data_IF_466211818756
#
_entry.id   IF_466211818756
#
_cell.length_a   1.000
_cell.length_b   1.000
_cell.length_c   1.000
_cell.angle_alpha   90.00
_cell.angle_beta   90.00
_cell.angle_gamma   90.00
#
_symmetry.space_group_name_H-M   'P 1'
#
loop_
_entity.id
_entity.type
_entity.pdbx_description
1 polymer ?
#
# COMPACT_ATOMS: atom_id res chain seq x y z
N UNK A 1 6.19 -2.56 21.66
CA UNK A 1 4.74 -3.20 21.21
C UNK A 1 3.90 -2.65 20.38
N UNK A 2 3.99 -2.34 19.80
CA UNK A 2 3.02 -1.34 18.84
C UNK A 2 3.19 -2.31 17.63
N UNK A 3 3.43 -3.24 17.79
CA UNK A 3 3.53 -4.50 16.53
C UNK A 3 1.76 -4.61 16.00
N UNK A 4 1.59 -4.27 15.07
CA UNK A 4 -0.18 -4.75 14.32
C UNK A 4 0.25 -5.42 12.82
N UNK A 5 -1.16 -6.39 12.60
CA UNK A 5 -1.25 -7.11 11.61
C UNK A 5 -1.80 -6.53 10.51
N UNK A 6 -2.12 -5.75 9.01
CA UNK A 6 -3.11 -5.10 8.73
C UNK A 6 -2.89 -5.74 7.24
N UNK A 7 -2.15 -6.85 7.26
CA UNK A 7 -2.24 -7.62 5.65
C UNK A 7 -3.08 -8.85 5.87
N UNK A 8 -3.71 -9.31 5.03
CA UNK A 8 -4.26 -10.83 4.79
C UNK A 8 -2.53 -11.56 5.20
N UNK A 9 -2.66 -12.62 5.87
CA UNK A 9 -1.80 -13.55 6.13
C UNK A 9 -1.47 -14.75 4.40
N UNK A 10 -1.26 -14.94 4.21
CA UNK A 10 -0.92 -15.82 2.75
C UNK A 10 -0.73 -17.20 2.96
N UNK A 11 -1.79 -18.01 2.98
CA UNK A 11 -1.55 -19.81 3.24
C UNK A 11 -1.02 -20.34 2.25
N UNK A 12 0.02 -21.23 2.30
CA UNK A 12 0.43 -22.24 1.45
C UNK A 12 0.41 -23.46 2.04
N UNK A 13 -0.17 -24.42 1.56
CA UNK A 13 0.11 -25.56 2.08
C UNK A 13 -0.76 -25.30 3.78
N UNK A 14 -0.06 -26.19 4.52
CA UNK A 14 -0.67 -25.62 5.77
C UNK A 14 0.62 -25.14 6.82
N UNK A 15 1.05 -23.65 6.44
CA UNK A 15 1.61 -22.41 6.56
C UNK A 15 0.96 -21.64 6.39
N UNK A 16 1.33 -20.41 7.11
CA UNK A 16 0.31 -19.43 7.15
C UNK A 16 2.11 -18.12 6.93
N UNK A 17 2.00 -17.28 6.11
CA UNK A 17 2.87 -16.64 6.12
C UNK A 17 2.69 -15.49 6.52
N UNK A 18 2.97 -14.28 7.62
CA UNK A 18 2.49 -13.26 8.43
C UNK A 18 3.16 -11.99 8.15
N UNK A 19 2.80 -10.98 7.82
CA UNK A 19 3.41 -9.70 7.66
C UNK A 19 3.43 -9.11 9.04
N UNK A 20 4.20 -8.50 9.51
CA UNK A 20 4.08 -7.84 10.92
C UNK A 20 4.58 -6.14 10.68
N UNK A 21 3.46 -5.29 11.26
CA UNK A 21 3.83 -3.98 11.08
C UNK A 21 3.82 -3.50 12.11
N UNK A 22 3.94 -2.00 12.23
CA UNK A 22 3.44 -1.49 13.61
C UNK A 22 3.25 0.51 13.29
N UNK A 23 1.99 0.63 14.27
CA UNK A 23 1.76 1.69 14.64
C UNK A 23 2.72 2.76 15.77
N UNK A 24 4.31 2.13 15.54
CA UNK A 24 5.14 3.32 16.10
C UNK A 24 5.42 4.76 15.78
N UNK A 25 5.35 4.78 14.30
CA UNK A 25 5.11 5.93 14.01
C UNK A 25 4.66 6.91 14.51
N UNK A 26 3.43 6.80 14.98
CA UNK A 26 2.74 7.82 15.43
C UNK A 26 2.93 7.82 17.10
N UNK A 27 3.40 7.31 17.91
CA UNK A 27 3.80 8.22 19.10
C UNK A 27 5.35 8.77 19.14
N UNK A 28 5.96 8.71 17.76
CA UNK A 28 6.92 9.02 17.50
C UNK A 28 6.92 10.95 17.39
N UNK A 29 5.53 10.91 17.34
CA UNK A 29 4.90 12.56 17.31
C UNK A 29 5.43 13.31 18.38
N UNK A 30 5.14 12.55 19.77
CA UNK A 30 5.69 13.29 21.04
C UNK A 30 7.57 13.43 21.02
N UNK A 31 7.85 14.56 20.99
CA UNK A 31 9.12 14.75 21.54
C UNK A 31 10.06 13.96 22.32
N UNK A 32 9.08 13.64 23.33
CA UNK A 32 9.70 13.06 24.29
C UNK A 32 9.69 11.26 24.36
N UNK A 33 9.19 11.08 23.44
CA UNK A 33 8.93 9.41 23.27
C UNK A 33 10.39 9.01 22.96
N UNK A 34 11.02 7.67 23.19
CA UNK A 34 12.17 6.88 22.95
C UNK A 34 11.80 6.81 21.42
N UNK A 35 12.82 6.87 20.59
CA UNK A 35 11.97 5.93 19.27
C UNK A 35 13.50 5.53 18.36
N UNK A 36 13.20 4.75 18.10
CA UNK A 36 12.03 3.79 17.79
C UNK A 36 12.75 2.07 17.85
N UNK A 37 12.27 1.54 18.70
CA UNK A 37 12.41 -0.22 18.58
C UNK A 37 11.97 -0.85 17.74
N UNK A 38 10.93 -0.69 16.84
CA UNK A 38 9.95 -2.33 16.14
C UNK A 38 11.01 -1.87 15.43
N UNK A 39 10.78 -3.76 14.79
CA UNK A 39 11.51 -4.46 13.20
C UNK A 39 10.26 -4.99 12.94
N UNK A 40 10.18 -4.65 11.51
CA UNK A 40 9.43 -5.59 10.47
C UNK A 40 9.88 -6.70 10.58
N UNK A 41 8.64 -7.69 10.16
CA UNK A 41 9.01 -8.84 10.13
C UNK A 41 8.00 -9.85 9.15
N UNK A 42 8.71 -10.47 8.13
CA UNK A 42 7.85 -11.91 7.88
C UNK A 42 7.73 -12.86 9.20
N UNK A 43 6.36 -13.79 8.96
CA UNK A 43 6.51 -14.85 10.01
C UNK A 43 5.96 -16.00 9.61
N UNK A 44 6.50 -17.29 9.53
CA UNK A 44 5.93 -18.45 9.04
C UNK A 44 5.67 -19.02 10.75
N UNK A 45 3.76 -19.54 9.97
CA UNK A 45 2.93 -20.23 11.07
C UNK A 45 2.57 -21.57 10.44
N UNK A 46 2.72 -22.38 11.33
CA UNK A 46 1.72 -23.49 11.11
C UNK A 46 0.73 -23.27 11.62
N UNK A 47 -0.14 -23.84 10.48
CA UNK A 47 -1.84 -23.20 10.21
C UNK A 47 -2.53 -24.05 11.27
N UNK A 48 -2.26 -25.06 11.78
CA UNK A 48 -3.08 -25.90 12.51
C UNK A 48 -2.74 -25.78 14.04
N UNK A 49 -0.85 -25.70 14.84
CA UNK A 49 -0.83 -25.47 15.95
C UNK A 49 -0.70 -23.81 15.86
N UNK A 50 -0.80 -23.36 15.37
CA UNK A 50 -0.04 -21.78 15.45
C UNK A 50 1.35 -21.64 15.62
N UNK A 51 2.38 -22.60 15.78
CA UNK A 51 3.77 -22.41 16.29
C UNK A 51 3.94 -21.55 14.72
N UNK A 52 5.46 -21.06 15.76
CA UNK A 52 6.01 -20.38 14.60
C UNK A 52 6.91 -20.92 14.00
N UNK A 53 7.51 -21.12 12.88
CA UNK A 53 8.29 -21.94 12.24
C UNK A 53 9.53 -21.50 12.50
N UNK A 54 9.44 -19.87 11.54
CA UNK A 54 10.87 -19.22 11.54
C UNK A 54 10.13 -17.27 11.46
N UNK A 55 11.03 -16.77 11.70
CA UNK A 55 11.39 -15.00 11.67
C UNK A 55 12.10 -14.46 11.01
N UNK A 56 11.43 -14.19 9.88
CA UNK A 56 12.63 -13.26 9.02
C UNK A 56 12.58 -11.80 9.32
N UNK A 57 13.02 -11.00 9.91
CA UNK A 57 13.33 -9.71 10.00
C UNK A 57 14.01 -9.15 9.05
N UNK A 58 13.47 -7.54 8.79
CA UNK A 58 13.50 -6.56 7.91
C UNK A 58 14.80 -6.14 7.83
N UNK A 59 15.11 -5.34 9.33
CA UNK A 59 16.65 -4.89 9.70
C UNK A 59 17.31 -6.04 10.23
N UNK A 60 18.65 -6.45 9.62
CA UNK A 60 19.60 -7.29 10.04
C UNK A 60 19.83 -7.33 11.76
N UNK A 61 20.05 -6.29 12.06
CA UNK A 61 20.07 -6.26 13.68
C UNK A 61 18.97 -5.94 14.49
N UNK A 62 18.94 -6.32 15.66
CA UNK A 62 17.84 -5.49 16.42
C UNK A 62 18.40 -4.21 17.28
N UNK A 63 17.48 -3.21 17.25
CA UNK A 63 17.46 -1.80 17.41
C UNK A 63 18.39 -1.55 18.75
N UNK A 64 19.44 -0.72 18.81
CA UNK A 64 20.52 0.25 19.72
C UNK A 64 19.81 1.54 19.87
N UNK A 65 20.14 1.74 21.30
CA UNK A 65 20.51 3.08 21.48
C UNK A 65 21.70 4.00 20.71
N UNK A 66 21.66 4.91 19.86
CA UNK A 66 22.97 5.46 19.62
C UNK A 66 22.73 6.70 19.76
N UNK A 67 22.01 7.42 20.58
CA UNK A 67 21.96 8.95 21.23
C UNK A 67 20.72 9.27 21.75
N UNK A 68 20.83 10.67 22.16
CA UNK A 68 19.74 10.81 22.43
C UNK A 68 19.80 12.10 21.40
N UNK A 69 18.10 12.65 20.98
CA UNK A 69 17.64 13.76 20.84
C UNK A 69 17.41 15.25 21.45
N UNK A 70 17.70 16.45 21.03
CA UNK A 70 17.46 17.41 21.72
C UNK A 70 16.63 17.45 23.21
N UNK A 71 15.60 17.00 22.89
CA UNK A 71 14.38 16.78 24.00
C UNK A 71 14.52 15.65 25.11
N UNK A 72 15.46 14.90 24.65
CA UNK A 72 16.39 14.21 25.86
C UNK A 72 15.98 13.00 25.60
N UNK A 73 14.91 12.51 24.38
CA UNK A 73 14.67 11.30 23.95
C UNK A 73 15.83 10.20 23.56
N UNK A 74 15.44 9.24 23.70
CA UNK A 74 16.36 8.17 23.20
C UNK A 74 16.26 7.96 22.14
N UNK A 75 17.19 7.90 21.08
CA UNK A 75 16.96 7.25 19.63
C UNK A 75 17.65 5.80 19.66
N UNK A 76 16.84 5.07 18.73
CA UNK A 76 17.12 3.45 18.67
C UNK A 76 17.50 3.21 17.39
N UNK A 77 18.43 2.80 16.57
CA UNK A 77 18.69 1.85 15.40
C UNK A 77 19.01 0.88 14.96
N UNK A 78 19.14 0.28 14.17
CA UNK A 78 17.81 0.22 12.87
C UNK A 78 16.92 0.03 13.70
N UNK A 79 15.60 0.55 13.09
CA UNK A 79 14.26 0.40 13.24
C UNK A 79 13.37 0.62 12.05
N UNK A 80 11.76 0.37 12.18
CA UNK A 80 10.94 0.43 11.04
C UNK A 80 11.40 -0.88 10.30
N UNK A 81 10.98 -0.27 8.55
CA UNK A 81 11.53 -1.67 7.87
C UNK A 81 9.93 -2.44 7.78
N UNK A 82 8.48 -1.91 8.06
CA UNK A 82 7.36 -2.91 8.37
C UNK A 82 7.41 -3.23 6.97
N UNK A 83 6.00 -4.64 7.23
CA UNK A 83 5.86 -5.17 6.30
C UNK A 83 4.13 -5.29 6.07
N UNK A 84 3.65 -4.19 5.81
CA UNK A 84 2.30 -4.64 6.13
C UNK A 84 1.20 -4.63 4.72
N UNK A 85 1.86 -5.71 3.83
CA UNK A 85 0.90 -6.12 2.82
C UNK A 85 1.03 -7.94 2.63
N UNK A 86 0.59 -8.07 1.76
CA UNK A 86 -0.39 -9.47 1.94
C UNK A 86 1.54 -10.25 0.95
N UNK A 87 1.92 -11.34 1.77
CA UNK A 87 3.09 -11.80 0.78
C UNK A 87 2.41 -12.60 -0.25
N UNK A 88 3.09 -12.29 -1.79
CA UNK A 88 3.09 -13.15 -2.82
C UNK A 88 4.13 -14.49 -2.98
N UNK A 89 3.01 -15.47 -3.38
CA UNK A 89 4.13 -17.15 -2.91
C UNK A 89 4.33 -17.25 -4.30
N UNK A 90 5.67 -17.83 -4.49
CA UNK A 90 6.38 -18.29 -5.57
C UNK A 90 7.00 -19.47 -5.76
N UNK A 91 5.73 -21.01 -5.24
CA UNK A 91 6.32 -21.96 -5.26
C UNK A 91 7.04 -22.58 -5.93
N UNK A 92 7.41 -21.85 -7.61
CA UNK A 92 8.35 -22.67 -8.47
C UNK A 92 9.33 -22.50 -7.90
N UNK A 93 10.02 -21.17 -7.03
CA UNK A 93 11.20 -20.93 -6.42
C UNK A 93 11.29 -21.18 -5.36
N UNK A 94 10.59 -21.46 -3.91
CA UNK A 94 10.41 -22.19 -3.57
C UNK A 94 10.29 -20.58 -2.24
N UNK A 95 9.85 -19.62 -3.11
CA UNK A 95 9.88 -18.27 -2.27
C UNK A 95 8.75 -17.54 -2.10
N UNK A 96 8.96 -16.28 -1.20
CA UNK A 96 7.58 -15.19 -0.80
C UNK A 96 8.36 -14.02 -1.50
N UNK A 97 7.84 -13.06 -1.53
CA UNK A 97 8.38 -11.81 -1.69
C UNK A 97 7.00 -10.65 -1.32
N UNK A 98 7.52 -9.72 -0.74
CA UNK A 98 7.06 -8.89 0.52
C UNK A 98 7.70 -7.47 0.07
N UNK A 99 6.81 -6.11 0.08
CA UNK A 99 7.35 -4.90 0.15
C UNK A 99 7.72 -4.40 1.45
N UNK A 100 8.40 -3.63 1.89
CA UNK A 100 8.70 -2.44 2.29
C UNK A 100 8.39 -1.33 3.18
N UNK A 101 8.46 -0.83 4.06
CA UNK A 101 8.32 0.40 4.66
C UNK A 101 9.46 1.60 5.21
N UNK A 102 9.30 2.48 4.90
CA UNK A 102 10.73 3.40 5.46
C UNK A 102 11.39 3.07 6.96
N UNK A 103 12.80 3.08 7.40
CA UNK A 103 12.89 3.16 8.39
C UNK A 103 12.38 4.40 9.29
N UNK A 104 12.31 4.06 10.51
CA UNK A 104 11.87 4.84 11.85
C UNK A 104 12.34 5.72 12.44
N UNK A 105 13.97 5.23 12.49
CA UNK A 105 15.12 6.66 12.68
C UNK A 105 15.84 6.29 11.72
N UNK A 106 17.12 7.73 11.76
CA UNK A 106 18.23 7.41 10.90
C UNK A 106 19.89 6.73 11.67
N UNK A 107 20.49 6.42 10.69
CA UNK A 107 20.22 6.17 9.16
C UNK A 107 18.97 5.13 8.51
N UNK A 108 18.76 5.89 7.43
CA UNK A 108 17.66 4.94 6.52
C UNK A 108 18.69 3.73 5.83
N UNK A 109 18.71 3.18 5.57
CA UNK A 109 19.38 1.37 5.54
C UNK A 109 18.91 1.25 3.78
N UNK A 110 19.29 0.26 3.27
CA UNK A 110 18.84 -0.84 2.23
C UNK A 110 17.95 -1.26 2.37
N UNK A 111 17.11 -1.81 3.15
CA UNK A 111 16.10 -2.44 3.53
C UNK A 111 14.86 -1.74 3.75
N UNK A 112 14.97 -0.44 3.59
CA UNK A 112 13.54 0.17 3.50
C UNK A 112 13.11 0.55 1.80
N UNK A 113 11.33 0.77 1.21
CA UNK A 113 11.23 0.95 0.28
C UNK A 113 11.40 0.20 -0.40
N UNK A 114 11.28 -1.34 -0.19
CA UNK A 114 12.43 -2.58 -1.20
C UNK A 114 11.33 -3.73 -1.12
N UNK A 115 11.68 -4.07 -1.82
CA UNK A 115 11.10 -5.96 -2.15
C UNK A 115 12.45 -6.93 -1.78
N UNK A 116 11.16 -7.89 -0.63
CA UNK A 116 12.81 -8.59 0.07
C UNK A 116 12.17 -9.79 -0.87
N UNK A 117 12.73 -10.93 -1.28
CA UNK A 117 12.50 -12.49 -1.70
C UNK A 117 13.20 -13.49 -0.57
N UNK A 118 12.33 -13.94 0.06
CA UNK A 118 12.35 -14.59 1.31
C UNK A 118 11.99 -16.23 1.54
N UNK A 119 13.02 -16.85 1.13
CA UNK A 119 13.16 -18.37 1.20
C UNK A 119 11.51 -19.41 1.96
N UNK A 120 10.82 -19.82 1.27
CA UNK A 120 9.54 -20.62 2.28
C UNK A 120 9.91 -21.36 3.31
N UNK A 121 11.25 -21.98 3.46
CA UNK A 121 11.21 -23.30 4.62
C UNK A 121 12.21 -22.87 5.43
N UNK A 122 13.11 -21.81 4.80
CA UNK A 122 14.08 -21.44 6.37
C UNK A 122 13.58 -19.68 6.44
N UNK A 123 13.08 -19.26 5.76
CA UNK A 123 12.61 -17.51 6.25
C UNK A 123 14.29 -17.11 5.77
N UNK A 124 15.46 -17.19 5.41
CA UNK A 124 16.78 -16.58 4.77
C UNK A 124 16.19 -15.86 3.64
N UNK A 125 16.62 -14.90 3.64
CA UNK A 125 16.38 -13.69 2.48
C UNK A 125 17.42 -13.78 1.51
N UNK A 126 17.36 -14.21 0.12
CA UNK A 126 17.37 -14.53 -0.90
C UNK A 126 18.11 -13.06 -1.69
N UNK A 127 17.33 -12.32 -1.68
CA UNK A 127 18.17 -11.00 -2.17
C UNK A 127 16.87 -9.78 -1.59
N UNK A 128 17.78 -8.57 -2.03
CA UNK A 128 16.94 -7.12 -1.43
C UNK A 128 16.55 -6.83 -2.94
N UNK A 129 15.53 -5.82 -3.32
CA UNK A 129 15.55 -4.83 -4.03
C UNK A 129 14.96 -3.88 -3.84
N UNK A 130 15.91 -2.73 -3.00
CA UNK A 130 15.80 -1.32 -2.85
C UNK A 130 14.84 -0.49 -3.73
N UNK A 131 14.19 0.27 -4.50
CA UNK A 131 13.38 1.31 -4.64
C UNK A 131 13.94 2.47 -4.38
N UNK A 132 13.42 3.35 -3.42
CA UNK A 132 13.59 4.36 -3.15
C UNK A 132 14.86 4.52 -1.91
N UNK A 133 15.81 4.98 -2.04
CA UNK A 133 16.66 4.99 -1.31
C UNK A 133 16.38 6.22 -0.12
N UNK A 134 16.88 5.84 1.13
CA UNK A 134 17.40 6.92 1.94
C UNK A 134 15.72 7.56 2.77
N UNK A 135 15.01 6.73 2.45
CA UNK A 135 13.73 7.20 3.67
C UNK A 135 13.90 6.63 4.72
N UNK A 136 13.73 7.58 5.55
CA UNK A 136 13.16 7.14 7.08
C UNK A 136 12.56 8.46 7.41
N UNK A 137 11.48 7.90 8.43
CA UNK A 137 10.63 9.03 8.33
C UNK A 137 9.54 8.35 9.45
N UNK A 138 9.26 8.97 10.48
CA UNK A 138 7.79 8.93 11.03
C UNK A 138 6.86 10.20 11.24
N UNK A 139 6.01 10.26 12.15
CA UNK A 139 5.08 11.31 12.68
C UNK A 139 5.97 12.51 12.69
N UNK A 140 6.79 12.29 13.33
CA UNK A 140 7.11 13.39 13.98
C UNK A 140 8.18 14.59 12.77
N UNK A 141 8.22 13.90 11.71
CA UNK A 141 8.43 15.08 10.28
C UNK A 141 7.62 15.57 9.52
N UNK A 142 6.33 15.71 10.06
CA UNK A 142 4.84 16.31 9.61
C UNK A 142 4.86 17.31 10.59
N UNK A 143 5.33 17.68 12.09
CA UNK A 143 5.95 18.62 12.84
C UNK A 143 6.70 19.26 12.86
N UNK A 144 7.28 20.99 12.84
CA UNK A 144 8.25 21.89 12.47
C UNK A 144 9.06 21.39 13.52
N UNK A 145 10.20 21.67 13.75
CA UNK A 145 11.68 21.36 14.76
C UNK A 145 10.86 20.12 15.52
N UNK A 146 10.43 19.41 15.12
CA UNK A 146 10.39 18.29 16.15
C UNK A 146 11.79 17.01 16.01
N UNK A 147 12.30 17.23 17.10
CA UNK A 147 13.51 16.28 17.27
C UNK A 147 13.73 14.64 17.04
N UNK A 148 12.52 14.03 16.89
CA UNK A 148 12.47 12.59 16.84
C UNK A 148 12.41 12.44 14.79
N UNK A 149 11.96 13.32 14.23
CA UNK A 149 12.27 13.64 12.76
C UNK A 149 13.75 12.71 12.55
N UNK A 150 13.65 11.77 11.91
CA UNK A 150 15.04 11.06 10.91
C UNK A 150 15.65 12.30 10.50
N UNK A 151 17.12 12.68 10.19
CA UNK A 151 17.58 13.68 9.55
C UNK A 151 17.41 13.99 7.88
N UNK A 152 16.97 12.26 7.43
CA UNK A 152 16.41 11.92 6.11
C UNK A 152 15.29 12.92 5.87
N UNK A 153 14.43 12.72 6.10
CA UNK A 153 13.18 13.61 6.18
C UNK A 153 12.61 13.13 5.59
N UNK A 154 12.62 11.76 5.06
CA UNK A 154 12.37 10.66 3.86
C UNK A 154 10.36 10.90 3.57
N UNK A 155 10.25 10.73 1.79
CA UNK A 155 8.95 10.74 1.53
C UNK A 155 7.81 10.47 2.02
N UNK A 156 8.34 8.95 3.05
CA UNK A 156 7.72 7.85 3.10
C UNK A 156 6.81 7.48 1.82
N UNK A 157 7.82 6.54 0.84
CA UNK A 157 7.46 5.87 -0.27
C UNK A 157 6.93 4.66 -0.33
N UNK A 158 6.50 3.55 0.32
CA UNK A 158 6.37 2.48 0.81
C UNK A 158 5.93 1.42 -0.44
N UNK A 159 6.10 0.43 -0.32
CA UNK A 159 6.08 -0.40 -1.45
C UNK A 159 4.54 -1.04 -0.78
N UNK A 160 3.00 -0.33 -0.58
CA UNK A 160 2.42 -0.69 0.14
C UNK A 160 1.00 -1.98 -0.50
N UNK A 161 1.64 -2.64 -1.28
CA UNK A 161 1.02 -3.40 -2.06
C UNK A 161 1.28 -4.87 -2.12
N UNK A 162 0.63 -5.79 -1.84
CA UNK A 162 0.67 -7.24 -2.80
C UNK A 162 1.67 -6.95 -4.17
N UNK A 163 3.17 -7.65 -4.13
CA UNK A 163 2.88 -8.04 -5.74
C UNK A 163 2.60 -9.03 -6.11
N UNK A 164 2.31 -8.64 -7.43
CA UNK A 164 1.66 -9.98 -8.63
C UNK A 164 2.82 -10.37 -9.39
N UNK A 165 3.11 -11.83 -8.89
CA UNK A 165 3.19 -12.97 -9.94
C UNK A 165 3.09 -13.23 -10.88
N UNK A 166 3.39 -13.08 -12.33
CA UNK A 166 2.65 -13.47 -13.89
C UNK A 166 3.68 -13.75 -14.84
N UNK A 167 2.88 -13.90 -15.88
CA UNK A 167 4.22 -14.30 -17.37
C UNK A 167 4.13 -13.38 -18.48
N UNK A 168 5.05 -12.98 -19.14
CA UNK A 168 5.45 -12.33 -20.45
C UNK A 168 5.70 -13.14 -21.08
N UNK A 169 5.53 -13.57 -22.10
CA UNK A 169 6.21 -14.67 -23.14
C UNK A 169 6.89 -15.67 -22.83
N UNK A 170 6.04 -16.39 -21.71
CA UNK A 170 6.79 -17.82 -21.50
C UNK A 170 8.20 -17.13 -20.15
N UNK A 171 8.21 -15.92 -19.23
CA UNK A 171 8.74 -15.76 -18.63
C UNK A 171 7.92 -15.09 -17.25
N UNK A 172 8.54 -15.48 -16.43
CA UNK A 172 7.95 -15.25 -15.18
C UNK A 172 8.07 -13.38 -15.02
N UNK A 173 6.98 -12.63 -14.30
CA UNK A 173 7.56 -11.27 -14.10
C UNK A 173 7.05 -11.35 -12.74
N UNK A 174 7.89 -10.41 -11.56
CA UNK A 174 6.98 -9.89 -10.98
C UNK A 174 6.92 -8.25 -10.90
N UNK A 175 5.64 -8.20 -10.58
CA UNK A 175 4.80 -6.42 -10.80
C UNK A 175 4.78 -6.02 -9.47
N UNK A 176 5.06 -4.58 -9.27
CA UNK A 176 5.30 -4.20 -7.87
C UNK A 176 4.81 -2.79 -8.47
N UNK A 177 3.54 -2.37 -7.67
CA UNK A 177 3.56 -0.81 -7.30
C UNK A 177 4.15 -0.20 -5.78
N UNK A 178 4.02 1.33 -6.40
CA UNK A 178 4.57 1.94 -5.61
C UNK A 178 3.97 3.09 -4.92
N UNK A 179 4.11 3.77 -3.60
CA UNK A 179 3.52 5.25 -3.20
C UNK A 179 4.23 6.40 -4.01
N UNK A 180 5.59 6.02 -4.58
CA UNK A 180 6.31 7.16 -5.10
C UNK A 180 5.18 7.43 -6.81
N UNK A 181 4.11 6.62 -6.94
CA UNK A 181 3.12 6.76 -7.92
C UNK A 181 3.73 6.01 -9.16
N UNK A 182 4.36 4.89 -9.09
CA UNK A 182 4.75 3.97 -10.25
C UNK A 182 4.52 2.80 -9.99
N UNK A 183 4.49 2.01 -11.27
CA UNK A 183 4.43 0.58 -11.31
C UNK A 183 5.74 0.25 -11.79
N UNK A 184 6.26 -1.23 -11.64
CA UNK A 184 7.65 -1.23 -11.52
C UNK A 184 7.52 -3.34 -12.43
N UNK A 185 8.35 -4.12 -13.09
CA UNK A 185 8.74 -5.02 -13.82
C UNK A 185 9.76 -5.53 -13.31
N UNK A 186 9.88 -6.41 -12.61
CA UNK A 186 11.02 -6.97 -12.30
C UNK A 186 11.33 -8.57 -12.49
N UNK A 187 12.44 -8.96 -13.26
CA UNK A 187 12.77 -10.48 -13.68
C UNK A 187 13.17 -11.18 -11.90
N UNK A 188 12.19 -11.98 -11.65
CA UNK A 188 12.61 -12.82 -10.15
C UNK A 188 13.51 -13.62 -10.33
N UNK A 189 14.38 -14.08 -11.03
CA UNK A 189 15.58 -14.41 -10.95
C UNK A 189 16.48 -13.70 -10.76
N UNK A 190 16.08 -12.22 -11.27
CA UNK A 190 17.56 -11.22 -11.58
C UNK A 190 17.42 -10.06 -11.06
N UNK A 191 16.87 -9.70 -9.58
CA UNK A 191 16.56 -8.36 -9.34
C UNK A 191 17.35 -6.91 -9.42
N UNK A 192 18.72 -7.01 -10.66
CA UNK A 192 19.02 -6.37 -10.83
C UNK A 192 18.92 -4.60 -11.05
N UNK A 193 18.54 -5.47 -12.15
CA UNK A 193 17.52 -4.06 -13.04
C UNK A 193 16.56 -4.50 -13.49
N UNK A 194 15.38 -3.34 -13.24
CA UNK A 194 13.70 -3.17 -13.80
C UNK A 194 13.49 -3.99 -14.84
N UNK A 195 13.44 -4.47 -15.29
CA UNK A 195 12.16 -4.60 -16.86
C UNK A 195 12.11 -3.71 -17.53
N UNK A 196 11.12 -2.43 -16.81
CA UNK A 196 10.67 -1.60 -16.94
C UNK A 196 9.94 -0.72 -15.99
N UNK A 197 9.57 0.57 -16.16
CA UNK A 197 9.30 1.19 -14.86
C UNK A 197 7.99 2.32 -15.78
N UNK A 198 6.73 2.32 -15.17
CA UNK A 198 5.86 3.35 -15.81
C UNK A 198 5.66 4.17 -14.69
N UNK A 199 5.61 4.69 -14.20
CA UNK A 199 5.37 6.30 -13.64
C UNK A 199 3.87 6.87 -14.31
N UNK A 200 3.29 6.93 -13.58
CA UNK A 200 1.51 7.16 -13.67
C UNK A 200 1.23 8.47 -12.79
N UNK A 201 1.64 8.22 -11.57
CA UNK A 201 1.44 9.37 -10.61
C UNK A 201 2.32 10.53 -10.31
N UNK A 202 2.13 11.06 -9.13
CA UNK A 202 3.39 12.21 -8.91
C UNK A 202 3.73 11.29 -7.64
N UNK A 203 2.77 10.85 -6.55
CA UNK A 203 3.28 10.10 -5.06
C UNK A 203 2.71 11.03 -4.00
N UNK A 204 2.66 10.49 -3.28
CA UNK A 204 2.43 10.84 -1.85
C UNK A 204 2.64 9.76 -0.64
N UNK A 205 2.54 10.59 0.43
CA UNK A 205 2.85 9.49 1.91
C UNK A 205 1.48 8.66 1.79
N UNK A 206 0.70 9.16 1.56
CA UNK A 206 -0.53 8.06 1.79
C UNK A 206 -0.82 7.30 0.17
N UNK A 207 0.27 7.42 -0.64
CA UNK A 207 0.10 6.78 -1.81
C UNK A 207 0.12 7.42 -3.24
N UNK A 208 1.01 7.15 -3.80
CA UNK A 208 0.88 7.07 -5.47
C UNK A 208 -0.19 5.16 -5.58
N UNK A 209 0.54 4.40 -5.51
CA UNK A 209 0.08 2.73 -5.49
C UNK A 209 -0.07 2.60 -4.18
N UNK A 210 -1.49 2.81 -3.08
CA UNK A 210 -1.38 2.51 -2.02
C UNK A 210 -1.70 0.91 -1.58
N UNK A 211 -2.80 0.45 -1.79
CA UNK A 211 -3.28 -1.54 -1.15
C UNK A 211 -3.72 -1.86 -2.13
N UNK A 212 -3.22 -1.91 -3.36
CA UNK A 212 -3.46 -2.78 -4.60
C UNK A 212 -4.01 -2.59 -6.34
N UNK A 213 -3.04 -3.23 -6.90
CA UNK A 213 -3.61 -3.30 -8.19
C UNK A 213 -3.86 -4.64 -8.93
N UNK A 214 -4.96 -4.84 -9.92
CA UNK A 214 -5.50 -5.63 -10.52
C UNK A 214 -4.84 -6.19 -12.03
N UNK A 215 -4.74 -7.65 -12.18
CA UNK A 215 -3.61 -7.68 -13.65
C UNK A 215 -5.14 -8.55 -14.20
N UNK A 216 -5.14 -8.17 -15.64
CA UNK A 216 -6.33 -9.15 -16.11
C UNK A 216 -5.63 -9.43 -17.73
N UNK A 217 -4.96 -10.73 -17.89
CA UNK A 217 -4.48 -10.88 -19.30
C UNK A 217 -2.91 -10.14 -19.39
N UNK A 218 -3.20 -9.08 -20.42
CA UNK A 218 -1.83 -8.19 -20.14
C UNK A 218 -1.52 -6.62 -19.97
N UNK A 219 -2.88 -6.48 -19.21
CA UNK A 219 -3.10 -5.27 -18.65
C UNK A 219 -3.32 -5.18 -17.05
N UNK A 220 -1.99 -4.30 -16.35
CA UNK A 220 -2.10 -4.13 -15.33
C UNK A 220 -2.98 -2.71 -15.12
N UNK A 221 -3.61 -2.84 -14.37
CA UNK A 221 -4.65 -1.57 -13.40
C UNK A 221 -3.99 -1.14 -12.54
N UNK A 222 -3.39 0.26 -12.16
CA UNK A 222 -2.48 0.92 -11.52
C UNK A 222 -3.40 2.09 -10.90
N UNK A 223 -4.12 1.98 -9.89
CA UNK A 223 -4.77 2.93 -8.99
C UNK A 223 -4.05 3.56 -8.67
N UNK A 224 -4.29 4.99 -8.26
CA UNK A 224 -3.33 6.19 -8.13
C UNK A 224 -4.01 7.35 -7.28
N UNK A 225 -3.53 7.80 -6.15
CA UNK A 225 -4.41 8.31 -5.19
C UNK A 225 -3.49 9.73 -5.29
N UNK A 226 -2.45 9.80 -5.04
CA UNK A 226 -1.77 11.40 -5.50
C UNK A 226 -2.43 12.43 -4.24
N UNK A 227 -3.20 11.81 -3.30
CA UNK A 227 -3.84 13.44 -2.20
C UNK A 227 -3.05 14.53 -2.26
N UNK A 228 -3.61 15.52 -2.42
CA UNK A 228 -2.62 16.71 -1.57
C UNK A 228 -3.03 16.74 0.15
N UNK A 229 -1.72 17.00 0.38
CA UNK A 229 -1.77 17.23 1.82
C UNK A 229 -0.75 18.32 2.14
N UNK A 230 -1.11 18.92 3.25
CA UNK A 230 0.23 20.46 3.05
C UNK A 230 1.87 19.96 2.84
N UNK A 231 2.24 18.50 3.45
CA UNK A 231 3.64 18.35 3.68
C UNK A 231 3.84 18.12 2.08
N UNK A 232 2.78 17.14 1.32
CA UNK A 232 2.77 17.28 -0.12
C UNK A 232 3.15 18.49 -0.92
N UNK A 233 2.34 19.34 -0.74
CA UNK A 233 2.36 20.73 -1.31
C UNK A 233 3.84 21.46 -1.06
N UNK A 234 4.17 21.20 -0.26
CA UNK A 234 5.51 21.80 0.00
C UNK A 234 6.86 20.98 -0.58
N UNK A 235 6.52 19.74 -1.00
CA UNK A 235 7.92 18.59 -1.49
C UNK A 235 7.68 18.32 -3.04
N UNK A 236 6.34 18.49 -3.10
CA UNK A 236 5.62 17.67 -4.07
C UNK A 236 4.48 19.00 -5.73
N UNK A 237 5.06 18.58 -6.22
CA UNK A 237 4.26 19.69 -7.51
C UNK A 237 2.57 19.26 -7.38
N UNK A 238 2.23 19.93 -6.72
CA UNK A 238 0.29 19.86 -6.72
C UNK A 238 -0.21 19.26 -8.57
N UNK A 239 0.32 19.93 -9.34
CA UNK A 239 0.03 20.11 -10.28
C UNK A 239 0.03 18.84 -11.64
N UNK A 240 1.26 18.17 -11.12
CA UNK A 240 1.54 16.81 -11.65
C UNK A 240 0.78 15.22 -10.95
N UNK A 241 0.10 15.70 -9.98
CA UNK A 241 -1.01 14.99 -9.76
C UNK A 241 -2.21 14.26 -10.36
N UNK A 242 -2.05 12.98 -10.61
CA UNK A 242 -2.76 11.95 -11.56
C UNK A 242 -3.89 11.00 -10.66
N UNK A 243 -4.44 11.68 -9.76
CA UNK A 243 -5.20 10.86 -8.84
C UNK A 243 -6.13 9.93 -10.16
N UNK A 244 -6.81 8.33 -9.83
CA UNK A 244 -7.68 7.85 -10.72
C UNK A 244 -7.07 6.48 -10.88
N UNK A 245 -7.34 6.11 -12.33
CA UNK A 245 -7.07 4.48 -12.42
C UNK A 245 -6.24 4.74 -14.13
N UNK A 246 -4.88 4.17 -14.32
CA UNK A 246 -3.70 4.00 -15.64
C UNK A 246 -4.04 2.77 -16.10
N UNK A 247 -3.99 2.16 -17.27
CA UNK A 247 -3.61 1.03 -17.62
C UNK A 247 -2.71 0.54 -18.31
N UNK A 248 -1.87 -0.06 -17.47
CA UNK A 248 -0.06 -0.48 -18.35
C UNK A 248 -0.32 -1.41 -19.28
N UNK A 249 0.81 -1.63 -20.10
CA UNK A 249 0.60 -2.90 -20.47
C UNK A 249 2.47 -3.82 -20.03
N UNK A 250 2.19 -5.18 -19.56
CA UNK A 250 2.94 -5.57 -18.35
C UNK A 250 4.02 -6.15 -19.47
N UNK A 251 4.01 -5.93 -20.79
CA UNK A 251 5.30 -6.44 -21.52
C UNK A 251 6.19 -5.45 -21.68
N UNK A 252 6.08 -4.42 -22.00
CA UNK A 252 6.93 -3.07 -21.68
C UNK A 252 6.55 -1.59 -20.84
N UNK A 253 5.55 -1.78 -19.46
CA UNK A 253 5.57 -0.67 -19.22
C UNK A 253 4.87 0.39 -19.75
N UNK A 254 4.14 0.61 -21.27
CA UNK A 254 3.66 1.28 -21.71
C UNK A 254 1.96 1.56 -21.52
N UNK A 255 1.46 2.83 -21.04
CA UNK A 255 0.50 3.76 -20.59
C UNK A 255 -0.66 3.42 -21.98
N UNK A 256 -1.77 2.37 -21.88
CA UNK A 256 -2.32 1.92 -22.79
C UNK A 256 -3.42 2.88 -22.75
N UNK A 257 -4.14 3.59 -21.64
CA UNK A 257 -5.28 4.23 -20.53
C UNK A 257 -5.06 5.39 -19.81
N UNK A 258 -5.40 6.35 -19.39
CA UNK A 258 -5.90 7.01 -17.93
C UNK A 258 -6.85 7.28 -17.73
N UNK A 259 -7.75 7.34 -16.87
CA UNK A 259 -8.90 8.18 -16.11
C UNK A 259 -8.29 8.82 -15.28
N UNK A 260 -8.40 10.26 -15.39
CA UNK A 260 -8.01 10.99 -14.30
C UNK A 260 -9.65 11.35 -13.43
N UNK A 261 -9.27 11.34 -12.11
CA UNK A 261 -10.27 11.81 -11.73
C UNK A 261 -10.71 12.83 -11.75
N UNK A 262 -11.98 13.78 -11.82
CA UNK A 262 -11.87 14.45 -11.65
C UNK A 262 -12.71 14.91 -10.11
N UNK A 263 -11.74 16.38 -9.55
CA UNK A 263 -12.17 16.50 -7.97
C UNK A 263 -13.62 17.25 -7.87
N UNK A 264 -14.50 16.22 -7.16
CA UNK A 264 -15.55 16.31 -6.59
C UNK A 264 -16.13 17.16 -5.14
N UNK A 265 -15.25 17.36 -4.31
CA UNK A 265 -15.30 17.19 -3.26
C UNK A 265 -15.32 18.76 -2.56
N UNK A 266 -14.62 20.08 -3.24
CA UNK A 266 -15.07 21.04 -2.95
C UNK A 266 -14.20 21.20 -1.64
N UNK A 267 -14.63 22.57 -1.10
CA UNK A 267 -14.10 23.07 0.16
C UNK A 267 -14.56 22.53 1.28
N UNK A 268 -15.99 22.21 1.19
CA UNK A 268 -16.77 21.85 2.61
C UNK A 268 -16.77 20.84 2.69
N UNK A 269 -15.75 19.64 2.24
CA UNK A 269 -15.39 18.25 2.44
C UNK A 269 -14.17 17.97 3.15
N UNK A 270 -13.87 18.26 4.12
CA UNK A 270 -12.23 18.25 4.64
C UNK A 270 -12.33 16.55 4.76
N UNK A 271 -10.85 15.87 4.30
CA UNK A 271 -10.59 14.51 3.99
C UNK A 271 -11.21 13.96 3.04
N UNK A 272 -11.74 14.64 2.06
CA UNK A 272 -12.54 14.68 0.72
C UNK A 272 -11.22 14.54 -0.73
N UNK A 273 -10.99 13.54 -0.96
CA UNK A 273 -10.30 13.80 -2.45
C UNK A 273 -10.28 12.59 -3.42
N UNK A 274 -10.02 13.02 -4.90
CA UNK A 274 -10.69 12.21 -5.42
C UNK A 274 -9.72 10.73 -5.71
N UNK A 275 -8.48 10.79 -5.37
CA UNK A 275 -7.87 9.55 -5.51
C UNK A 275 -8.21 8.16 -5.23
N UNK A 276 -7.82 7.18 -5.36
CA UNK A 276 -7.76 5.89 -4.81
C UNK A 276 -7.10 5.37 -4.16
N UNK A 277 -7.32 4.68 -3.01
CA UNK A 277 -6.01 4.30 -1.93
C UNK A 277 -6.42 3.31 -1.96
N UNK A 278 -7.78 2.66 -2.00
CA UNK A 278 -8.18 1.45 -2.05
C UNK A 278 -7.96 0.06 -3.44
N UNK A 279 -7.47 -1.02 -3.08
CA UNK A 279 -6.95 -1.82 -4.05
C UNK A 279 -8.43 -1.88 -5.02
N UNK A 280 -7.97 -2.13 -6.24
CA UNK A 280 -9.26 -2.08 -7.13
C UNK A 280 -9.46 -3.62 -7.78
N UNK A 281 -10.35 -4.07 -8.25
CA UNK A 281 -11.05 -4.98 -8.95
C UNK A 281 -11.12 -5.38 -9.82
N UNK A 282 -10.96 -6.48 -10.95
CA UNK A 282 -10.86 -6.59 -12.31
C UNK A 282 -11.78 -7.46 -12.34
N UNK A 283 -12.75 -7.72 -13.31
CA UNK A 283 -14.07 -8.58 -13.81
C UNK A 283 -13.79 -8.69 -15.16
N UNK A 284 -14.40 -10.18 -15.93
CA UNK A 284 -14.51 -10.04 -17.47
C UNK A 284 -15.49 -8.81 -17.35
N UNK A 285 -14.85 -7.82 -18.42
CA UNK A 285 -15.76 -6.43 -18.90
C UNK A 285 -15.56 -5.29 -18.05
N UNK A 286 -15.55 -5.88 -16.70
CA UNK A 286 -15.27 -3.98 -15.88
C UNK A 286 -14.16 -4.50 -14.98
N UNK A 287 -13.65 -2.93 -14.49
CA UNK A 287 -12.70 -2.83 -13.56
C UNK A 287 -13.40 -2.43 -12.41
N UNK A 288 -13.81 -2.49 -11.37
CA UNK A 288 -14.60 -1.29 -9.82
C UNK A 288 -13.41 -1.12 -9.14
N UNK A 289 -13.57 0.11 -8.36
CA UNK A 289 -13.21 0.66 -8.01
C UNK A 289 -13.72 2.01 -6.94
N UNK A 290 -13.11 1.85 -5.33
CA UNK A 290 -13.74 2.93 -4.40
C UNK A 290 -12.88 3.94 -4.54
N UNK A 291 -13.15 5.22 -4.51
CA UNK A 291 -12.45 6.06 -4.11
C UNK A 291 -12.27 7.12 -3.32
N UNK A 292 -11.80 8.27 -2.43
CA UNK A 292 -11.48 8.67 -1.47
C UNK A 292 -12.43 9.68 -1.57
N UNK A 293 -13.14 10.33 -2.47
CA UNK A 293 -14.73 10.93 -2.63
C UNK A 293 -15.92 10.45 -2.39
N UNK A 294 -15.59 9.19 -2.25
CA UNK A 294 -17.15 8.53 -1.78
C UNK A 294 -17.65 7.84 -2.71
N UNK A 295 -16.81 7.73 -3.91
CA UNK A 295 -17.30 7.23 -5.62
C UNK A 295 -17.00 5.75 -5.68
N UNK A 296 -17.95 5.16 -5.79
CA UNK A 296 -17.59 3.70 -6.36
C UNK A 296 -17.84 4.05 -7.78
N UNK A 297 -16.79 3.45 -8.85
CA UNK A 297 -16.86 3.05 -9.80
C UNK A 297 -16.62 1.93 -10.80
N UNK A 298 -17.28 1.48 -12.00
CA UNK A 298 -16.88 0.47 -12.45
C UNK A 298 -16.52 1.13 -13.83
N UNK A 299 -15.77 0.74 -14.24
CA UNK A 299 -14.65 0.98 -15.29
C UNK A 299 -14.94 0.22 -16.27
N UNK A 300 -14.79 0.63 -18.15
CA UNK A 300 -14.44 -0.42 -19.00
C UNK A 300 -13.14 -0.31 -19.06
N UNK A 301 -12.98 -1.61 -19.45
CA UNK A 301 -11.10 -2.20 -19.21
C UNK A 301 -10.44 -1.89 -20.44
N UNK A 302 -10.91 -1.45 -21.65
CA UNK A 302 -10.47 -1.07 -23.28
C UNK A 302 -10.07 0.64 -23.08
N UNK A 303 -10.96 1.13 -22.62
CA UNK A 303 -11.04 2.47 -22.51
C UNK A 303 -10.79 3.22 -21.38
N UNK A 304 -11.02 2.97 -20.10
CA UNK A 304 -11.41 3.57 -18.80
C UNK A 304 -12.39 4.26 -18.76
N UNK A 305 -13.12 4.13 -19.34
CA UNK A 305 -14.56 4.65 -19.87
C UNK A 305 -15.60 4.39 -18.61
N UNK A 306 -15.96 5.26 -17.54
CA UNK A 306 -17.18 4.92 -16.56
C UNK A 306 -18.37 4.45 -16.66
N UNK A 307 -18.53 3.21 -16.76
CA UNK A 307 -19.91 2.76 -17.16
C UNK A 307 -20.79 2.15 -16.08
N UNK A 308 -20.57 2.81 -14.73
CA UNK A 308 -20.92 2.69 -13.98
C UNK A 308 -20.10 3.59 -12.67
N UNK A 309 -21.19 4.63 -12.16
CA UNK A 309 -20.88 5.27 -10.56
C UNK A 309 -22.01 5.23 -9.89
N UNK A 310 -21.76 5.08 -8.07
CA UNK A 310 -22.52 5.16 -7.33
C UNK A 310 -21.88 6.11 -6.10
N UNK A 311 -22.28 6.72 -5.74
CA UNK A 311 -22.12 7.99 -4.12
C UNK A 311 -22.51 7.54 -2.88
N UNK A 312 -21.83 6.70 -2.35
CA UNK A 312 -21.57 6.15 -1.06
C UNK A 312 -21.31 7.50 -0.23
N UNK A 313 -20.60 8.87 -0.40
CA UNK A 313 -20.88 9.51 0.77
C UNK A 313 -21.35 10.61 1.48
N UNK A 314 -23.09 9.35 1.80
CA UNK A 314 -24.56 10.03 1.59
C UNK A 314 -25.06 9.40 2.87
N UNK A 315 -26.00 9.57 3.66
CA UNK A 315 -27.03 9.13 4.90
C UNK A 315 -27.49 8.15 3.79
N UNK A 316 -27.62 6.98 4.57
CA UNK A 316 -27.98 5.39 3.96
C UNK A 316 -28.92 4.56 4.84
N UNK A 317 -30.25 3.80 4.00
CA UNK A 317 -30.77 3.46 5.04
C UNK A 317 -30.77 1.96 4.79
N UNK A 318 -29.65 1.30 5.57
CA UNK A 318 -29.59 -0.16 5.71
C UNK A 318 -30.63 -1.37 5.44
N UNK A 319 -30.50 -2.32 5.56
CA UNK A 319 -31.58 -3.41 5.55
C UNK A 319 -32.00 -3.24 7.29
N UNK A 320 -33.01 -3.84 7.36
CA UNK A 320 -33.50 -3.34 8.80
C UNK A 320 -33.94 -2.15 8.96
N UNK A 321 -33.90 -1.27 8.24
CA UNK A 321 -34.14 0.49 8.44
C UNK A 321 -32.82 0.84 9.60
N UNK A 322 -31.91 0.56 9.51
CA UNK A 322 -30.80 1.18 10.27
C UNK A 322 -30.31 2.12 9.32
N UNK A 323 -29.92 3.33 10.18
CA UNK A 323 -29.18 4.10 9.93
C UNK A 323 -27.76 4.18 9.65
N UNK A 324 -27.35 4.76 8.06
CA UNK A 324 -26.02 4.97 8.57
C UNK A 324 -25.09 5.98 7.09
N UNK A 325 -23.72 6.11 7.39
CA UNK A 325 -23.48 7.03 6.38
C UNK A 325 -22.07 6.64 5.85
N UNK A 326 -22.17 6.22 4.17
CA UNK A 326 -20.49 5.99 3.52
C UNK A 326 -19.88 7.21 3.80
N UNK A 327 -18.45 7.29 3.37
CA UNK A 327 -17.38 7.94 3.06
C UNK A 327 -16.72 7.61 2.26
N UNK A 328 -15.23 7.81 2.63
CA UNK A 328 -14.23 7.25 1.63
C UNK A 328 -13.70 5.58 1.90
N UNK A 329 -13.47 5.33 0.46
CA UNK A 329 -13.29 3.82 0.55
C UNK A 329 -11.28 4.16 0.61
N UNK A 330 -10.78 3.16 1.39
CA UNK A 330 -9.67 2.85 1.50
C UNK A 330 -9.12 1.47 2.19
N UNK A 331 -8.16 1.07 2.05
CA UNK A 331 -7.90 -0.54 2.37
C UNK A 331 -8.30 -1.60 0.91
N UNK A 332 -9.11 -2.40 1.76
CA UNK A 332 -9.65 -3.66 1.04
C UNK A 332 -10.23 -3.17 -0.20
N UNK A 333 -9.81 -3.49 -1.26
CA UNK A 333 -10.82 -2.93 -2.88
C UNK A 333 -12.37 -4.11 -2.89
N UNK A 334 -13.10 -3.56 -4.21
CA UNK A 334 -14.51 -4.08 -4.01
C UNK A 334 -14.35 -5.92 -4.22
N UNK A 335 -15.17 -6.10 -3.32
CA UNK A 335 -14.84 -8.14 -3.16
C UNK A 335 -16.07 -8.31 -4.22
N UNK A 336 -15.79 -9.47 -5.26
CA UNK A 336 -16.70 -9.78 -6.52
C UNK A 336 -17.10 -11.13 -6.10
N UNK A 337 -18.51 -11.60 -5.70
CA UNK A 337 -18.81 -12.96 -5.97
C UNK A 337 -20.30 -13.65 -5.66
N UNK A 338 -20.98 -14.46 -6.26
CA UNK A 338 -22.09 -15.00 -6.10
C UNK A 338 -23.11 -13.87 -7.01
N UNK A 339 -22.76 -12.56 -8.10
CA UNK A 339 -23.37 -11.64 -8.45
C UNK A 339 -23.51 -10.36 -7.45
N UNK A 340 -22.75 -10.51 -6.65
CA UNK A 340 -22.77 -9.32 -5.86
C UNK A 340 -21.04 -8.20 -6.61
N UNK A 341 -20.91 -7.14 -6.09
CA UNK A 341 -19.94 -6.74 -5.80
C UNK A 341 -20.44 -5.91 -4.24
N UNK A 342 -19.29 -6.24 -3.39
CA UNK A 342 -19.51 -5.76 -1.98
C UNK A 342 -18.50 -5.20 -1.57
N UNK A 343 -18.50 -3.43 -0.95
CA UNK A 343 -17.83 -2.27 -1.06
C UNK A 343 -17.76 -2.24 0.55
N UNK A 344 -16.76 -1.64 1.69
CA UNK A 344 -16.98 -1.39 2.37
C UNK A 344 -17.06 0.34 2.66
N UNK A 345 -17.76 1.37 3.12
CA UNK A 345 -17.74 2.98 2.92
C UNK A 345 -17.10 3.45 4.04
N UNK A 346 -16.35 4.42 4.41
CA UNK A 346 -16.26 5.29 5.61
C UNK A 346 -15.22 4.31 6.39
N UNK A 347 -14.87 3.44 6.27
CA UNK A 347 -14.02 2.66 7.31
C UNK A 347 -12.62 3.34 6.88
N UNK A 348 -12.27 4.21 6.72
CA UNK A 348 -10.55 5.01 6.10
C UNK A 348 -10.10 5.29 7.31
N UNK A 349 -8.66 4.62 7.09
CA UNK A 349 -7.50 5.65 7.81
C UNK A 349 -7.28 6.24 7.72
N UNK A 350 -6.07 7.87 8.51
CA UNK A 350 -5.49 8.81 7.92
C UNK A 350 -6.24 9.87 7.64
N UNK A 351 -6.85 10.27 8.11
CA UNK A 351 -7.92 11.96 8.09
C UNK A 351 -8.89 11.81 6.34
N UNK A 352 -9.27 10.19 6.38
CA UNK A 352 -10.52 9.89 4.89
C UNK A 352 -12.02 10.55 5.59
N UNK A 353 -12.75 10.88 4.60
CA UNK A 353 -14.19 10.96 5.41
C UNK A 353 -14.58 10.19 5.70
N UNK A 354 -14.65 9.84 6.93
CA UNK A 354 -15.65 9.26 7.83
C UNK A 354 -16.92 8.46 7.42
N UNK A 355 -17.21 6.51 7.87
CA UNK A 355 -19.00 6.54 7.20
C UNK A 355 -18.41 4.82 8.32
N UNK A 356 -19.98 4.13 8.24
CA UNK A 356 -20.16 2.74 8.58
C UNK A 356 -21.31 2.11 7.82
N UNK A 357 -20.76 2.07 6.50
CA UNK A 357 -21.89 1.11 5.96
C UNK A 357 -20.63 0.33 4.87
N UNK A 358 -21.66 -1.21 4.62
CA UNK A 358 -21.27 -2.07 3.89
C UNK A 358 -22.02 -2.12 2.88
N UNK A 359 -21.86 -1.48 1.17
CA UNK A 359 -22.58 -1.78 0.60
C UNK A 359 -22.32 -3.09 -0.45
N UNK A 360 -23.42 -3.57 -0.85
CA UNK A 360 -23.43 -4.91 -1.76
C UNK A 360 -24.89 -4.17 -3.04
N UNK A 361 -24.27 -4.24 -4.13
CA UNK A 361 -24.36 -4.17 -5.35
C UNK A 361 -24.79 -5.28 -6.32
N UNK A 362 -25.84 -5.63 -7.06
CA UNK A 362 -26.37 -6.57 -7.94
C UNK A 362 -26.69 -6.08 -9.39
N UNK A 363 -26.77 -6.59 -10.25
CA UNK A 363 -27.50 -6.69 -11.53
C UNK A 363 -28.58 -6.71 -11.22
N UNK A 364 -29.87 -5.60 -11.83
CA UNK A 364 -31.03 -5.43 -11.98
C UNK A 364 -31.53 -6.43 -12.80
N UNK A 365 -32.43 -7.15 -12.59
CA UNK A 365 -33.01 -8.33 -12.82
C UNK A 365 -33.86 -7.88 -14.13
#
# INVERSE_FOLDING_TARGET
PSATLTATPALHEDTLYVSVSSLEVTPAADPSYDCCTFRGSVQSVDAASGEVNWISYTTPEEPKAIGTTSAGATVYSPSGVPTWTSPAIDVKRNRLYIGTGENYSSPADGNSDAVLAIDLETGERVWTRQITAGDAWNVACMMADNPNCPKEDGPDFDIGNSQLLTQVNGKDVLLIGHKMGAAFALDPDDPTDFLWQARVGRGTIQGGVHFGMALDGQTLYVPINDMNDTRNGDVLDPEAARPGVHAVDIADGSVQWSEVAVDRCGDDRPFCDPGISAAVTAMPGALFAGHLDGMVRAYAKDSGAILWEFDAARDLTGVGGRKGRGGSMSGGGPAIGDGYVVVNSGYGLYFHEPGNVLLAFAPRQ
#
